data_IF_506343646783
#
_entry.id   IF_506343646783
#
_cell.length_a   1.000
_cell.length_b   1.000
_cell.length_c   1.000
_cell.angle_alpha   90.00
_cell.angle_beta   90.00
_cell.angle_gamma   90.00
#
_symmetry.space_group_name_H-M   'P 1'
#
loop_
_entity.id
_entity.type
_entity.pdbx_description
1 polymer ?
#
# COMPACT_ATOMS: atom_id res chain seq x y z
N UNK A 1 -8.35 52.42 -10.54
CA UNK A 1 -7.85 50.90 -11.45
C UNK A 1 -6.72 50.18 -10.70
N UNK A 2 -6.13 50.31 -9.64
CA UNK A 2 -4.90 49.96 -9.32
C UNK A 2 -5.36 49.04 -8.07
N UNK A 3 -6.38 49.27 -7.75
CA UNK A 3 -6.68 48.21 -6.52
C UNK A 3 -7.97 47.18 -6.97
N UNK A 4 -8.14 47.70 -7.97
CA UNK A 4 -9.28 46.00 -8.85
C UNK A 4 -8.57 44.94 -9.17
N UNK A 5 -7.16 45.24 -9.69
CA UNK A 5 -6.10 44.53 -10.32
C UNK A 5 -5.32 43.45 -8.94
N UNK A 6 -5.19 43.63 -7.66
CA UNK A 6 -4.61 43.67 -6.51
C UNK A 6 -5.74 42.16 -6.04
N UNK A 7 -7.37 42.91 -6.10
CA UNK A 7 -8.11 41.81 -5.72
C UNK A 7 -8.55 41.03 -6.67
N UNK A 8 -8.38 41.25 -7.99
CA UNK A 8 -8.80 40.15 -8.79
C UNK A 8 -7.27 38.96 -8.58
N UNK A 9 -6.15 39.60 -8.27
CA UNK A 9 -5.02 38.65 -7.94
C UNK A 9 -5.07 38.11 -6.56
N UNK A 10 -5.30 38.56 -5.80
CA UNK A 10 -5.83 37.70 -4.73
C UNK A 10 -6.84 36.16 -4.65
N UNK A 11 -7.87 37.09 -5.24
CA UNK A 11 -9.04 35.86 -5.48
C UNK A 11 -8.59 34.94 -6.66
N UNK A 12 -7.85 34.87 -7.76
CA UNK A 12 -7.13 33.95 -8.38
C UNK A 12 -6.01 32.97 -8.10
N UNK A 13 -5.03 33.57 -6.66
CA UNK A 13 -4.59 32.70 -5.72
C UNK A 13 -5.02 31.81 -4.48
N UNK A 14 -6.40 32.08 -4.46
CA UNK A 14 -7.34 31.31 -3.63
C UNK A 14 -8.23 30.08 -4.16
N UNK A 15 -7.58 29.92 -5.79
CA UNK A 15 -8.77 28.68 -6.03
C UNK A 15 -7.65 27.69 -6.10
N UNK A 16 -7.03 27.51 -5.78
CA UNK A 16 -5.40 26.03 -5.81
C UNK A 16 -5.02 25.83 -5.00
N UNK A 17 -5.86 25.85 -3.83
CA UNK A 17 -5.60 24.34 -2.59
C UNK A 17 -6.74 23.97 -2.68
N UNK A 18 -6.91 22.41 -3.74
CA UNK A 18 -7.44 21.93 -3.98
C UNK A 18 -6.69 20.81 -3.22
N UNK A 19 -6.51 20.21 -2.33
CA UNK A 19 -6.03 19.17 -2.06
C UNK A 19 -6.73 17.60 -2.90
N UNK A 20 -5.99 16.77 -4.01
CA UNK A 20 -6.48 16.06 -4.60
C UNK A 20 -6.90 14.78 -4.21
N UNK A 21 -8.08 14.81 -3.95
CA UNK A 21 -9.32 13.50 -3.64
C UNK A 21 -9.04 12.34 -4.45
N UNK A 22 -8.81 11.26 -4.02
CA UNK A 22 -9.54 10.16 -5.04
C UNK A 22 -10.79 9.50 -4.42
N UNK A 23 -11.63 8.93 -5.39
CA UNK A 23 -12.78 8.63 -5.39
C UNK A 23 -12.13 6.88 -5.15
N UNK A 24 -12.92 6.17 -4.38
CA UNK A 24 -13.13 4.89 -3.72
C UNK A 24 -13.92 4.54 -2.54
N UNK A 25 -13.44 3.60 -2.21
CA UNK A 25 -14.09 2.51 -1.33
C UNK A 25 -13.16 2.30 -0.37
N UNK A 26 -14.29 2.30 1.31
CA UNK A 26 -13.76 1.60 2.42
C UNK A 26 -14.26 0.44 3.40
N UNK A 27 -13.40 -0.81 2.92
CA UNK A 27 -14.01 -2.12 3.51
C UNK A 27 -14.42 -2.04 5.12
N UNK A 28 -15.50 -2.70 5.26
CA UNK A 28 -15.83 -2.10 6.90
C UNK A 28 -15.87 -3.68 7.26
N UNK A 29 -15.18 -4.49 8.71
CA UNK A 29 -14.74 -5.38 9.09
C UNK A 29 -15.93 -6.58 8.45
N UNK A 30 -17.38 -6.02 8.28
CA UNK A 30 -19.02 -6.98 8.17
C UNK A 30 -18.72 -7.07 6.60
N UNK A 31 -17.76 -6.50 5.99
CA UNK A 31 -17.69 -6.59 4.39
C UNK A 31 -18.43 -5.81 3.56
N UNK A 32 -19.36 -4.50 4.27
CA UNK A 32 -19.54 -3.46 3.38
C UNK A 32 -18.78 -2.69 2.81
N UNK A 33 -18.96 -2.55 1.68
CA UNK A 33 -18.42 -1.03 0.94
C UNK A 33 -19.21 0.42 1.03
N UNK A 34 -18.33 1.28 1.88
CA UNK A 34 -18.87 2.78 1.40
C UNK A 34 -17.95 3.67 0.53
N UNK A 35 -18.78 4.44 -0.26
CA UNK A 35 -18.44 4.75 -1.31
C UNK A 35 -17.93 6.25 -0.65
N UNK A 36 -16.74 6.94 -0.93
CA UNK A 36 -16.49 8.31 -0.93
C UNK A 36 -15.32 8.73 -1.61
N UNK A 37 -14.60 9.69 -0.47
CA UNK A 37 -13.12 9.86 -0.86
C UNK A 37 -11.91 10.22 -0.36
N UNK A 38 -11.22 9.54 -0.84
CA UNK A 38 -9.64 10.06 0.26
C UNK A 38 -8.52 10.52 -0.36
N UNK A 39 -8.20 11.64 0.46
CA UNK A 39 -7.20 13.07 0.13
C UNK A 39 -6.30 13.26 1.51
N UNK A 40 -6.31 11.98 2.29
CA UNK A 40 -5.20 12.34 3.41
C UNK A 40 -4.67 10.72 3.79
N UNK A 41 -3.40 10.26 4.18
CA UNK A 41 -2.95 9.12 4.14
C UNK A 41 -1.61 9.43 4.91
N UNK A 42 -1.80 9.37 6.24
CA UNK A 42 -0.28 9.21 7.16
C UNK A 42 0.09 8.03 7.53
N UNK A 43 1.42 7.82 7.73
CA UNK A 43 2.26 6.80 8.53
C UNK A 43 3.15 7.58 9.98
N UNK A 44 3.05 6.86 10.80
CA UNK A 44 3.71 7.61 11.87
C UNK A 44 4.74 5.84 12.19
N UNK A 45 5.65 5.91 13.04
CA UNK A 45 5.74 4.70 14.05
C UNK A 45 4.63 4.06 14.89
N UNK A 46 3.93 4.91 15.29
CA UNK A 46 2.93 4.36 15.88
C UNK A 46 1.50 3.67 15.03
N UNK A 47 1.38 3.64 13.75
CA UNK A 47 0.88 3.30 13.21
C UNK A 47 0.26 3.82 11.86
N UNK A 48 -0.69 3.66 10.82
CA UNK A 48 -0.85 4.74 10.02
C UNK A 48 -2.48 5.46 10.32
N UNK A 49 -3.11 6.41 9.34
CA UNK A 49 -4.35 6.74 9.55
C UNK A 49 -4.90 7.49 8.44
N UNK A 50 -6.27 7.30 8.40
CA UNK A 50 -6.65 7.72 6.93
C UNK A 50 -7.84 8.73 6.80
N UNK A 51 -7.75 9.72 5.83
CA UNK A 51 -9.05 10.79 6.10
C UNK A 51 -10.11 10.25 5.14
N UNK A 52 -11.04 9.78 5.32
CA UNK A 52 -12.48 9.37 3.98
C UNK A 52 -13.67 10.50 4.58
N UNK A 53 -13.98 10.57 3.44
CA UNK A 53 -15.33 11.91 3.40
C UNK A 53 -16.18 10.94 2.23
N UNK A 54 -17.29 10.56 2.99
CA UNK A 54 -18.58 9.91 2.58
C UNK A 54 -18.91 10.55 1.42
N UNK A 55 -20.19 10.20 0.86
CA UNK A 55 -20.87 10.62 -0.24
C UNK A 55 -21.65 11.63 -0.04
N UNK A 56 -21.81 11.87 1.83
CA UNK A 56 -22.59 12.95 2.02
C UNK A 56 -22.16 14.17 2.93
N UNK A 57 -20.76 13.87 2.61
CA UNK A 57 -19.63 15.26 2.66
C UNK A 57 -19.20 14.99 3.95
N UNK A 58 -19.59 14.12 4.94
CA UNK A 58 -19.08 13.48 6.04
C UNK A 58 -17.57 13.42 6.01
N UNK A 59 -16.65 14.11 7.26
CA UNK A 59 -15.45 13.42 6.88
C UNK A 59 -14.69 12.67 8.40
N UNK A 60 -14.33 11.52 7.86
CA UNK A 60 -13.84 10.66 9.26
C UNK A 60 -12.43 10.60 9.15
N UNK A 61 -11.64 10.22 9.95
CA UNK A 61 -10.42 9.70 10.07
C UNK A 61 -10.73 8.64 10.98
N UNK A 62 -10.13 7.96 9.95
CA UNK A 62 -10.05 5.81 10.13
C UNK A 62 -8.71 5.32 10.49
N UNK A 63 -9.00 4.49 11.86
CA UNK A 63 -7.97 3.93 11.88
C UNK A 63 -7.69 2.67 11.15
N UNK A 64 -7.20 2.19 11.29
CA UNK A 64 -6.77 0.75 9.85
C UNK A 64 -7.33 -0.63 11.15
N UNK A 65 -7.51 -0.59 12.49
CA UNK A 65 -8.02 -1.63 13.20
C UNK A 65 -9.66 -1.40 13.13
N UNK A 66 -10.15 -0.34 12.42
CA UNK A 66 -11.86 -0.29 12.32
C UNK A 66 -12.03 -0.48 11.08
N UNK A 67 -11.29 -0.93 10.16
CA UNK A 67 -11.47 -1.80 9.18
C UNK A 67 -11.10 -2.47 8.54
N UNK A 68 -11.40 -2.90 7.04
CA UNK A 68 -10.37 -4.47 6.85
C UNK A 68 -9.00 -3.75 5.71
N UNK A 69 -9.48 -2.97 5.28
CA UNK A 69 -8.89 -1.81 4.14
C UNK A 69 -9.63 -0.85 3.47
N UNK A 70 -9.45 -0.29 2.78
CA UNK A 70 -9.49 0.35 1.31
C UNK A 70 -9.17 0.49 -0.15
N UNK A 71 -9.99 0.84 -0.99
CA UNK A 71 -9.01 1.08 -2.31
C UNK A 71 -9.33 2.64 -3.32
N UNK A 72 -8.81 2.67 -4.10
CA UNK A 72 -9.42 3.67 -5.04
C UNK A 72 -8.43 3.71 -6.39
N UNK A 73 -8.91 4.37 -7.26
CA UNK A 73 -8.38 4.17 -8.45
C UNK A 73 -7.82 5.55 -9.03
N UNK A 74 -6.87 6.29 -10.07
CA UNK A 74 -6.12 7.04 -9.93
C UNK A 74 -5.45 6.89 -11.55
N UNK A 75 -5.80 7.48 -12.64
CA UNK A 75 -5.68 7.15 -13.90
C UNK A 75 -5.44 5.84 -14.47
N UNK A 76 -6.64 5.22 -14.44
CA UNK A 76 -6.77 3.84 -14.53
C UNK A 76 -6.29 2.66 -13.90
N UNK A 77 -5.29 3.01 -13.17
CA UNK A 77 -4.76 2.08 -12.07
C UNK A 77 -5.38 1.97 -10.79
N UNK A 78 -5.87 0.71 -10.24
CA UNK A 78 -6.00 0.54 -9.16
C UNK A 78 -5.07 0.20 -7.79
N UNK A 79 -5.49 1.17 -6.86
CA UNK A 79 -4.69 0.89 -5.31
C UNK A 79 -5.31 0.41 -4.37
N UNK A 80 -4.73 -0.91 -3.50
CA UNK A 80 -5.59 -1.55 -2.64
C UNK A 80 -4.72 -0.83 -1.65
N UNK A 81 -5.53 -0.96 -0.45
CA UNK A 81 -5.16 -1.04 1.40
C UNK A 81 -5.52 -2.27 2.29
N UNK A 82 -4.70 -2.89 2.58
CA UNK A 82 -5.75 -3.70 3.81
C UNK A 82 -5.19 -3.45 4.93
N UNK A 83 -5.96 -3.66 6.23
CA UNK A 83 -5.55 -3.36 7.19
C UNK A 83 -4.77 -4.36 7.83
N UNK A 84 -3.83 -4.19 8.44
CA UNK A 84 -2.73 -5.13 9.40
C UNK A 84 -2.10 -4.44 10.73
N UNK A 85 -2.28 -5.59 11.38
CA UNK A 85 -1.60 -5.40 12.75
C UNK A 85 0.03 -6.41 12.75
N UNK A 86 0.93 -5.15 13.29
CA UNK A 86 2.25 -6.02 12.71
C UNK A 86 3.15 -5.04 14.39
N UNK A 87 3.96 -5.91 15.10
CA UNK A 87 5.14 -5.14 15.80
C UNK A 87 4.10 -4.30 16.71
N UNK A 88 2.82 -4.90 17.37
CA UNK A 88 2.05 -4.13 18.63
C UNK A 88 1.21 -2.43 17.67
N UNK A 89 1.17 -2.23 16.29
CA UNK A 89 1.22 -1.33 15.20
C UNK A 89 0.13 -1.92 14.35
N UNK A 90 -1.51 -0.63 14.06
CA UNK A 90 -1.73 -1.35 13.24
C UNK A 90 -1.61 -0.13 11.52
N UNK A 91 -1.64 -0.80 10.13
CA UNK A 91 -1.26 -0.23 9.62
C UNK A 91 -2.05 -0.46 8.42
N UNK A 92 -2.59 0.69 7.31
CA UNK A 92 -2.35 -0.03 6.23
C UNK A 92 -1.60 0.15 5.00
N UNK A 93 -1.36 -1.57 4.96
CA UNK A 93 -0.01 -1.74 4.01
C UNK A 93 -0.69 -1.71 2.38
N UNK A 94 -0.28 -1.20 1.23
CA UNK A 94 -0.51 -0.92 -0.02
C UNK A 94 -0.45 -2.88 -0.23
N UNK A 95 -1.21 -3.25 -0.94
CA UNK A 95 -1.17 -4.31 -1.94
C UNK A 95 -0.03 -4.21 -3.36
N UNK A 96 0.84 -5.02 -3.17
CA UNK A 96 1.44 -5.11 -4.71
C UNK A 96 0.98 -5.61 -5.85
N UNK A 97 1.57 -6.87 -4.89
CA UNK A 97 0.82 -8.91 -5.73
C UNK A 97 0.23 -9.00 -4.06
N UNK A 98 -1.30 -9.20 -4.99
CA UNK A 98 -2.63 -10.32 -4.51
C UNK A 98 -2.28 -11.76 -5.29
N UNK A 99 -1.62 -12.68 -4.53
CA UNK A 99 -1.66 -14.53 -4.84
C UNK A 99 -2.45 -15.33 -3.54
N UNK A 100 -2.97 -16.40 -4.49
CA UNK A 100 -3.64 -17.01 -3.21
C UNK A 100 -2.65 -18.01 -2.35
N UNK A 101 -1.20 -18.09 -2.59
CA UNK A 101 0.32 -18.80 -1.63
C UNK A 101 0.67 -17.52 -1.29
N UNK A 102 1.17 -16.56 -1.95
CA UNK A 102 2.05 -15.65 -1.04
C UNK A 102 1.28 -14.09 -1.82
N UNK A 103 1.13 -13.08 -1.31
CA UNK A 103 1.39 -11.99 -1.49
C UNK A 103 2.24 -11.09 -0.45
N UNK A 104 2.40 -9.37 -1.75
CA UNK A 104 3.00 -8.97 -1.43
C UNK A 104 2.72 -7.34 -1.05
N UNK A 105 3.71 -6.58 0.27
CA UNK A 105 2.61 -5.54 0.59
C UNK A 105 3.89 -4.74 0.86
N UNK A 106 3.66 -3.25 0.53
CA UNK A 106 4.26 -2.42 0.76
C UNK A 106 3.76 -1.10 1.89
N UNK A 107 4.69 -1.34 3.19
CA UNK A 107 4.55 -0.02 3.99
C UNK A 107 5.43 1.39 3.35
N UNK A 108 5.33 2.29 3.20
CA UNK A 108 5.91 3.23 3.30
C UNK A 108 6.76 3.80 4.53
N UNK A 109 7.90 4.19 4.08
CA UNK A 109 8.73 4.58 5.24
C UNK A 109 8.28 5.58 5.75
N UNK A 110 7.73 5.84 6.86
CA UNK A 110 7.29 7.11 7.85
C UNK A 110 8.28 7.86 8.40
N UNK A 111 9.60 7.90 7.88
CA UNK A 111 10.97 8.75 7.81
C UNK A 111 10.50 10.09 7.55
N UNK A 112 9.48 10.29 6.16
CA UNK A 112 9.71 11.82 6.08
C UNK A 112 7.70 12.17 6.72
N UNK A 113 8.12 12.60 8.09
CA UNK A 113 6.86 12.46 9.36
C UNK A 113 6.34 14.13 8.94
N UNK A 114 7.11 15.03 7.96
CA UNK A 114 7.08 16.53 8.70
C UNK A 114 6.50 17.59 6.77
N UNK A 115 6.99 15.92 5.78
CA UNK A 115 6.59 17.13 4.68
C UNK A 115 5.61 16.99 4.18
N UNK A 116 4.22 16.27 4.06
CA UNK A 116 3.79 16.06 3.04
C UNK A 116 2.63 14.82 3.40
N UNK A 117 1.35 15.00 3.48
CA UNK A 117 0.27 14.03 4.00
C UNK A 117 -0.66 13.22 3.04
N UNK A 118 -0.03 14.17 1.95
CA UNK A 118 -1.35 14.04 0.75
C UNK A 118 -1.00 12.14 0.01
N UNK A 119 -2.09 12.55 -0.31
CA UNK A 119 -2.05 10.76 -0.96
C UNK A 119 -0.86 10.86 -1.76
N UNK A 120 -0.62 11.91 -2.51
CA UNK A 120 0.39 11.94 -3.78
C UNK A 120 1.88 11.51 -3.26
N UNK A 121 2.14 11.03 -1.65
CA UNK A 121 3.22 10.23 -1.53
C UNK A 121 3.11 9.09 -1.97
N UNK A 122 2.04 8.24 -2.14
CA UNK A 122 1.83 6.74 -2.05
C UNK A 122 2.51 6.48 -3.75
N UNK A 123 2.64 7.57 -4.89
CA UNK A 123 3.08 7.85 -6.01
C UNK A 123 4.36 7.77 -6.28
N UNK A 124 5.25 8.25 -5.05
CA UNK A 124 6.59 8.65 -5.20
C UNK A 124 7.10 6.94 -4.86
N UNK A 125 8.65 7.34 -5.52
CA UNK A 125 9.65 6.10 -5.83
C UNK A 125 10.14 6.73 -3.90
N UNK A 126 9.98 5.98 -2.78
CA UNK A 126 9.89 6.18 -1.56
C UNK A 126 10.84 5.16 -0.98
N UNK A 127 11.53 4.77 -0.05
CA UNK A 127 12.23 3.55 0.47
C UNK A 127 10.77 2.77 1.02
N UNK A 128 10.56 2.07 1.08
CA UNK A 128 9.77 1.28 1.29
C UNK A 128 9.89 -0.30 2.55
N UNK A 129 9.40 -0.80 3.56
CA UNK A 129 9.41 -1.98 3.77
C UNK A 129 8.30 -3.01 3.26
N UNK A 130 8.68 -3.92 2.76
CA UNK A 130 7.72 -4.88 1.82
C UNK A 130 7.79 -6.08 3.00
N UNK A 131 6.51 -6.91 2.66
CA UNK A 131 6.72 -7.73 3.72
C UNK A 131 5.36 -8.86 3.20
N UNK A 132 5.92 -10.51 3.05
CA UNK A 132 5.07 -11.28 2.92
C UNK A 132 3.64 -11.47 3.52
N UNK A 133 2.62 -12.11 3.07
CA UNK A 133 1.67 -12.59 3.46
C UNK A 133 1.37 -13.77 3.17
N UNK A 134 1.45 -14.73 3.80
CA UNK A 134 1.48 -16.41 3.92
C UNK A 134 0.32 -17.23 4.55
N UNK A 135 0.12 -18.16 4.04
CA UNK A 135 -1.55 -18.60 4.75
C UNK A 135 -2.36 -17.35 4.89
N UNK A 136 -3.20 -17.74 5.78
CA UNK A 136 -4.03 -17.12 6.16
C UNK A 136 -4.14 -15.30 7.32
N UNK A 137 -3.04 -15.84 8.15
CA UNK A 137 -2.39 -14.45 8.69
C UNK A 137 -0.94 -14.20 9.45
N UNK A 138 -0.39 -15.08 8.27
CA UNK A 138 1.36 -15.06 8.56
C UNK A 138 1.69 -13.34 8.02
N UNK A 139 2.51 -12.86 8.13
CA UNK A 139 3.28 -11.65 8.17
C UNK A 139 4.83 -11.78 8.42
N UNK A 140 5.82 -11.80 6.96
CA UNK A 140 7.40 -11.71 7.06
C UNK A 140 7.62 -10.24 6.48
N UNK A 141 8.52 -9.78 7.53
CA UNK A 141 9.10 -8.51 6.73
C UNK A 141 10.37 -9.21 5.70
N UNK A 142 10.36 -8.54 4.89
CA UNK A 142 11.30 -8.54 3.78
C UNK A 142 12.31 -7.82 3.89
N UNK A 143 13.45 -8.03 4.61
CA UNK A 143 14.80 -7.30 4.88
C UNK A 143 15.28 -6.45 3.53
N UNK A 144 15.86 -5.35 3.09
CA UNK A 144 17.03 -4.93 2.53
C UNK A 144 18.33 -5.93 2.29
N UNK A 145 18.71 -5.52 3.76
CA UNK A 145 19.68 -6.06 4.21
C UNK A 145 20.06 -7.94 4.28
N UNK A 146 20.20 -7.91 4.21
CA UNK A 146 20.02 -10.26 4.35
C UNK A 146 19.00 -10.59 3.41
N UNK A 147 18.55 -9.82 2.05
CA UNK A 147 17.45 -10.30 1.38
C UNK A 147 17.70 -11.76 0.71
N UNK A 148 18.34 -11.98 0.28
CA UNK A 148 19.01 -13.43 -0.37
C UNK A 148 19.12 -14.23 0.31
N UNK A 149 19.40 -14.03 1.68
CA UNK A 149 19.23 -14.76 2.44
C UNK A 149 17.53 -15.48 3.13
N UNK A 150 17.24 -14.43 4.00
CA UNK A 150 15.75 -14.75 3.87
C UNK A 150 14.70 -15.30 2.69
N UNK A 151 15.08 -14.84 2.06
CA UNK A 151 14.25 -15.45 0.70
C UNK A 151 14.52 -16.92 0.05
N UNK A 152 16.01 -16.95 0.17
CA UNK A 152 16.23 -18.17 -0.06
C UNK A 152 16.01 -19.52 0.71
N UNK A 153 15.44 -19.14 2.07
CA UNK A 153 15.30 -20.06 3.32
C UNK A 153 13.89 -19.77 2.95
N UNK A 154 13.24 -18.63 2.79
CA UNK A 154 11.48 -18.69 2.81
C UNK A 154 11.31 -19.85 1.80
N UNK A 155 11.85 -19.85 0.75
CA UNK A 155 11.21 -20.65 -0.55
C UNK A 155 12.16 -22.00 -0.71
N UNK A 156 12.76 -22.57 0.51
CA UNK A 156 13.53 -23.41 0.09
C UNK A 156 13.07 -25.01 -0.23
N UNK A 157 12.03 -24.97 0.89
CA UNK A 157 11.03 -26.40 0.80
C UNK A 157 10.13 -26.11 -0.67
N UNK A 158 9.06 -24.59 -0.69
CA UNK A 158 8.16 -24.81 -1.14
C UNK A 158 8.25 -24.27 -2.87
N UNK A 159 9.59 -24.08 -3.29
CA UNK A 159 9.79 -23.96 -4.43
C UNK A 159 11.48 -23.68 -4.58
N UNK A 160 12.07 -24.70 -4.27
CA UNK A 160 13.90 -24.75 -4.64
C UNK A 160 14.34 -24.15 -5.87
N UNK A 161 13.97 -23.99 -7.30
CA UNK A 161 13.91 -23.61 -7.80
C UNK A 161 14.55 -22.07 -7.98
N UNK A 162 12.95 -21.45 -7.67
CA UNK A 162 13.18 -20.33 -7.48
C UNK A 162 14.30 -19.85 -6.17
N UNK A 163 14.07 -20.78 -5.07
CA UNK A 163 15.04 -20.31 -4.70
C UNK A 163 16.65 -20.02 -4.51
N UNK A 164 16.90 -21.20 -5.33
CA UNK A 164 18.57 -21.13 -6.43
C UNK A 164 18.91 -19.83 -6.97
N UNK A 165 17.82 -18.90 -7.86
CA UNK A 165 18.18 -18.21 -8.74
C UNK A 165 17.71 -16.46 -8.05
N UNK A 166 17.68 -16.90 -6.20
CA UNK A 166 17.19 -15.45 -5.79
C UNK A 166 18.93 -14.92 -5.34
N UNK A 167 18.89 -13.15 -5.89
CA UNK A 167 19.80 -12.55 -5.86
C UNK A 167 20.60 -12.72 -7.13
N UNK A 168 20.10 -13.20 -8.21
CA UNK A 168 20.71 -12.96 -9.46
C UNK A 168 19.77 -12.25 -10.19
N UNK A 169 20.28 -11.75 -11.58
CA UNK A 169 19.90 -10.82 -12.39
C UNK A 169 17.91 -11.03 -12.55
N UNK A 170 17.16 -9.87 -12.30
CA UNK A 170 16.12 -10.45 -12.72
C UNK A 170 14.86 -10.95 -10.83
N UNK A 171 16.06 -11.43 -9.95
CA UNK A 171 15.56 -11.87 -8.41
C UNK A 171 16.20 -11.19 -7.56
N UNK A 172 16.42 -10.04 -7.46
CA UNK A 172 16.65 -8.88 -6.51
C UNK A 172 15.82 -8.42 -6.26
N UNK A 173 15.99 -7.34 -5.16
CA UNK A 173 14.95 -6.99 -3.52
C UNK A 173 14.15 -5.71 -4.75
N UNK A 174 14.47 -5.44 -5.82
CA UNK A 174 13.65 -4.53 -6.55
C UNK A 174 12.38 -5.57 -7.58
N UNK A 175 12.97 -6.53 -7.84
CA UNK A 175 12.21 -7.17 -8.44
C UNK A 175 11.31 -8.13 -7.61
N UNK A 176 10.89 -8.03 -6.50
CA UNK A 176 9.91 -8.94 -5.44
C UNK A 176 8.64 -8.80 -6.15
N UNK A 177 7.87 -8.06 -7.13
CA UNK A 177 6.91 -8.31 -7.68
C UNK A 177 6.62 -9.66 -8.39
N UNK A 178 8.11 -9.38 -8.95
CA UNK A 178 7.70 -10.67 -10.26
C UNK A 178 8.18 -11.86 -9.54
N UNK A 179 8.85 -11.88 -8.53
CA UNK A 179 9.06 -13.12 -7.98
C UNK A 179 8.12 -13.86 -7.22
N UNK A 180 7.32 -13.05 -6.60
CA UNK A 180 5.62 -13.60 -5.57
C UNK A 180 4.76 -13.88 -6.94
N UNK A 181 5.04 -12.95 -8.26
CA UNK A 181 4.00 -13.48 -9.21
C UNK A 181 4.38 -15.04 -9.73
N UNK A 182 5.58 -14.88 -10.14
CA UNK A 182 6.20 -16.63 -10.61
C UNK A 182 6.15 -18.21 -8.77
N UNK A 183 6.13 -17.15 -8.08
CA UNK A 183 6.16 -18.24 -6.78
C UNK A 183 4.45 -19.06 -6.89
N UNK A 184 3.75 -17.70 -6.82
CA UNK A 184 1.82 -18.35 -7.11
C UNK A 184 1.73 -19.21 -8.13
N UNK A 185 2.80 -18.84 -9.55
CA UNK A 185 2.72 -19.80 -10.95
C UNK A 185 2.66 -21.01 -10.79
N UNK A 186 3.97 -21.26 -9.54
CA UNK A 186 4.67 -22.27 -9.42
C UNK A 186 3.64 -23.32 -8.41
N UNK A 187 3.17 -22.74 -7.33
CA UNK A 187 2.57 -23.08 -6.40
C UNK A 187 0.72 -23.69 -7.07
N UNK A 188 0.40 -22.68 -8.22
CA UNK A 188 -0.92 -22.74 -8.77
C UNK A 188 -0.98 -24.27 -9.61
N UNK A 189 -0.16 -24.25 -10.45
CA UNK A 189 0.68 -25.29 -11.27
C UNK A 189 0.90 -26.71 -10.76
N UNK A 190 1.18 -27.09 -9.17
CA UNK A 190 1.46 -28.33 -8.76
C UNK A 190 -0.38 -28.57 -8.21
N UNK A 191 -1.00 -27.51 -8.01
CA UNK A 191 -2.54 -28.06 -7.64
C UNK A 191 -3.34 -28.79 -8.56
N UNK A 192 -2.60 -28.17 -10.05
CA UNK A 192 -3.43 -28.87 -11.42
C UNK A 192 -3.05 -30.36 -11.23
N UNK A 193 -2.05 -30.73 -10.95
CA UNK A 193 -1.46 -32.10 -10.94
C UNK A 193 -1.79 -33.09 -9.93
N UNK A 194 -2.72 -32.97 -9.01
CA UNK A 194 -2.73 -33.89 -7.68
C UNK A 194 -4.48 -33.55 -7.76
#
# INVERSE_FOLDING_TARGET
MRHTFTLLLFLSLSLSLSAEAFRGFLLTKDNYQLTGYFNVLSYSPTGSLITFTNDFGDIYSIHPMLVKGFGFSKDGDSFRFVSRFHQGQWFFLREEVSGRALSLYRLPDGSDQYVDDSMLRLFRDQPATFYFLYGERQILPVPRVGFKRTLRDFFADAAPQLSAVIGKKGYRYKDLADIVMEYNEIRGSRRRRL
#
